data_IF_465494409697
#
_entry.id   IF_465494409697
#
_cell.length_a   1.000
_cell.length_b   1.000
_cell.length_c   1.000
_cell.angle_alpha   90.00
_cell.angle_beta   90.00
_cell.angle_gamma   90.00
#
_symmetry.space_group_name_H-M   'P 1'
#
loop_
_entity.id
_entity.type
_entity.pdbx_description
1 polymer ?
#
# COMPACT_ATOMS: atom_id res chain seq x y z
N UNK A 1 -65.29 -9.23 11.20
CA UNK A 1 -64.11 -8.60 9.99
C UNK A 1 -62.72 -7.97 10.78
N UNK A 2 -61.74 -8.48 11.13
CA UNK A 2 -60.41 -7.92 12.08
C UNK A 2 -59.69 -7.80 11.36
N UNK A 3 -59.29 -6.30 11.01
CA UNK A 3 -57.87 -5.94 9.87
C UNK A 3 -56.85 -6.45 10.56
N UNK A 4 -55.93 -7.06 10.80
CA UNK A 4 -54.67 -6.84 10.90
C UNK A 4 -54.04 -6.06 10.07
N UNK A 5 -53.32 -5.20 10.43
CA UNK A 5 -52.32 -4.41 9.83
C UNK A 5 -51.08 -4.86 10.05
N UNK A 6 -50.24 -5.17 9.45
CA UNK A 6 -49.01 -5.89 9.50
C UNK A 6 -47.90 -4.63 8.86
N UNK A 7 -47.71 -4.44 10.47
CA UNK A 7 -46.07 -3.24 10.13
C UNK A 7 -45.09 -3.85 9.70
N UNK A 8 -44.82 -3.88 8.73
CA UNK A 8 -43.47 -4.31 7.61
C UNK A 8 -42.24 -3.19 8.38
N UNK A 9 -41.30 -3.52 9.27
CA UNK A 9 -40.39 -3.00 9.85
C UNK A 9 -39.53 -2.41 8.79
N UNK A 10 -39.26 -1.72 7.81
CA UNK A 10 -38.34 -1.92 6.71
C UNK A 10 -36.79 -0.85 7.52
N UNK A 11 -35.73 -2.08 8.00
CA UNK A 11 -34.50 -2.01 8.43
C UNK A 11 -34.22 -1.16 6.99
N UNK A 12 -33.35 0.00 6.80
CA UNK A 12 -32.80 1.10 6.18
C UNK A 12 -31.56 0.61 6.93
N UNK A 13 -30.52 -0.60 6.48
CA UNK A 13 -29.13 -0.73 7.02
C UNK A 13 -28.29 0.40 6.42
N UNK A 14 -28.27 1.85 6.38
CA UNK A 14 -27.20 2.52 5.99
C UNK A 14 -26.36 1.92 6.59
N UNK A 15 -26.01 1.24 4.91
CA UNK A 15 -24.32 1.15 4.78
C UNK A 15 -23.63 3.02 4.06
N UNK A 16 -22.94 3.24 5.58
CA UNK A 16 -21.85 4.03 5.14
C UNK A 16 -21.08 4.23 4.71
N UNK A 17 -21.30 4.52 3.63
CA UNK A 17 -20.82 4.90 2.34
C UNK A 17 -19.31 5.16 2.73
N UNK A 18 -18.07 4.68 2.27
CA UNK A 18 -16.70 4.94 2.28
C UNK A 18 -16.16 5.97 1.61
N UNK A 19 -17.00 6.82 0.91
CA UNK A 19 -16.87 8.28 0.03
C UNK A 19 -16.78 9.43 1.12
N UNK A 20 -17.16 9.38 2.79
CA UNK A 20 -16.90 10.64 3.42
C UNK A 20 -15.63 10.49 4.38
N UNK A 21 -15.07 9.41 3.95
CA UNK A 21 -13.86 9.36 5.43
C UNK A 21 -12.79 9.74 4.61
N UNK A 22 -12.30 10.24 3.39
CA UNK A 22 -11.31 10.42 2.46
C UNK A 22 -10.38 11.78 3.21
N UNK A 23 -8.87 11.89 3.53
CA UNK A 23 -8.58 12.56 4.16
C UNK A 23 -8.88 13.29 5.29
N UNK A 24 -9.37 12.67 6.19
CA UNK A 24 -9.66 12.91 7.71
C UNK A 24 -9.08 13.78 8.73
N UNK A 25 -9.10 14.78 8.97
CA UNK A 25 -8.42 15.48 9.77
C UNK A 25 -7.81 15.44 11.14
N UNK A 26 -6.29 14.66 11.51
CA UNK A 26 -6.35 14.24 12.56
C UNK A 26 -6.65 15.15 13.47
N UNK A 27 -7.42 14.31 15.03
CA UNK A 27 -7.49 15.19 16.29
C UNK A 27 -5.83 15.71 16.32
N UNK A 28 -6.89 17.01 17.09
CA UNK A 28 -5.22 17.56 18.16
C UNK A 28 -4.45 16.61 19.13
N UNK A 29 -3.41 16.79 19.26
CA UNK A 29 -2.61 15.94 20.54
C UNK A 29 -2.68 14.32 20.54
N UNK A 30 -3.11 13.84 19.21
CA UNK A 30 -3.38 12.41 18.71
C UNK A 30 -1.88 12.27 17.78
N UNK A 31 -1.60 11.14 18.26
CA UNK A 31 -0.15 10.37 17.64
C UNK A 31 -0.14 9.80 16.40
N UNK A 32 0.13 10.22 15.09
CA UNK A 32 -0.20 9.72 13.83
C UNK A 32 1.27 8.68 13.28
N UNK A 33 0.62 7.79 12.88
CA UNK A 33 1.32 6.94 11.71
C UNK A 33 1.18 6.89 11.10
N UNK A 34 1.57 6.72 9.52
CA UNK A 34 1.48 6.52 8.13
C UNK A 34 2.12 4.62 7.77
N UNK A 35 1.06 4.21 7.19
CA UNK A 35 1.30 2.87 6.85
C UNK A 35 1.92 2.76 5.22
N UNK A 36 3.22 2.33 4.82
CA UNK A 36 3.50 2.20 3.97
C UNK A 36 3.70 0.58 3.35
N UNK A 37 3.38 0.26 2.03
CA UNK A 37 2.54 -0.99 1.44
C UNK A 37 4.06 -1.11 0.27
N UNK A 38 3.85 0.15 -0.43
CA UNK A 38 4.33 -0.02 -1.76
C UNK A 38 5.90 0.88 -1.99
N UNK A 39 6.22 2.04 -2.55
CA UNK A 39 7.43 3.26 -2.08
C UNK A 39 7.63 3.71 -1.36
N UNK A 40 6.70 4.10 -0.39
CA UNK A 40 6.70 4.38 1.10
C UNK A 40 7.72 2.95 1.87
N UNK A 41 7.35 1.54 2.12
CA UNK A 41 8.75 0.67 2.57
C UNK A 41 10.14 0.91 2.00
N UNK A 42 10.82 1.56 1.01
CA UNK A 42 11.71 1.81 0.82
C UNK A 42 12.25 2.97 1.46
N UNK A 43 13.85 3.04 2.08
CA UNK A 43 14.29 4.24 3.23
C UNK A 43 14.12 5.68 2.30
N UNK A 44 15.08 5.39 1.02
CA UNK A 44 15.31 6.75 0.50
C UNK A 44 14.24 7.47 -0.36
N UNK A 45 13.22 6.57 -0.88
CA UNK A 45 11.48 6.83 -1.32
C UNK A 45 11.20 7.45 -0.17
N UNK A 46 10.93 6.82 0.66
CA UNK A 46 10.17 7.46 1.82
C UNK A 46 10.93 8.93 2.73
N UNK A 47 12.01 8.68 2.73
CA UNK A 47 12.41 10.05 3.33
C UNK A 47 13.05 11.21 2.18
N UNK A 48 13.08 11.02 1.39
CA UNK A 48 12.81 12.14 0.02
C UNK A 48 11.47 13.22 0.39
N UNK A 49 10.43 12.54 0.32
CA UNK A 49 9.38 13.13 0.98
C UNK A 49 9.53 14.42 2.13
N UNK A 50 9.61 13.21 3.30
CA UNK A 50 9.69 13.30 4.86
C UNK A 50 11.57 12.97 5.28
N UNK A 51 12.11 13.63 5.86
CA UNK A 51 13.24 13.43 6.34
C UNK A 51 13.16 13.14 7.95
N UNK A 52 11.61 13.18 8.35
CA UNK A 52 11.33 12.20 9.71
C UNK A 52 10.73 11.15 9.43
N UNK A 53 10.39 10.50 8.19
CA UNK A 53 10.13 9.15 7.86
C UNK A 53 11.05 8.30 8.13
N UNK A 54 11.64 8.12 9.42
CA UNK A 54 12.39 7.19 9.84
C UNK A 54 11.55 6.63 10.98
N UNK A 55 12.22 5.67 12.09
CA UNK A 55 12.08 4.87 13.05
C UNK A 55 10.78 3.77 12.28
N UNK A 56 10.71 3.38 11.37
CA UNK A 56 10.06 2.29 10.83
C UNK A 56 9.75 0.74 11.36
N UNK A 57 8.29 0.19 11.82
CA UNK A 57 7.98 -0.83 12.35
C UNK A 57 7.70 -1.30 11.20
N UNK A 58 7.88 -3.00 11.19
CA UNK A 58 6.73 -3.99 10.39
C UNK A 58 5.22 -4.21 10.80
N UNK A 59 4.72 -4.07 10.18
CA UNK A 59 3.37 -4.40 10.27
C UNK A 59 2.67 -5.62 9.42
N UNK A 60 1.67 -5.91 9.93
CA UNK A 60 0.27 -6.91 9.15
C UNK A 60 -0.75 -5.87 9.12
N UNK A 61 -1.48 -5.77 8.00
CA UNK A 61 -2.86 -5.77 7.74
C UNK A 61 -3.87 -6.18 7.61
N UNK A 62 -4.83 -6.40 8.70
CA UNK A 62 -5.86 -7.16 7.90
C UNK A 62 -7.14 -6.79 7.20
N UNK A 63 -7.62 -7.14 6.32
CA UNK A 63 -9.23 -6.62 5.14
C UNK A 63 -8.44 -5.69 4.74
N UNK A 64 -7.06 -5.92 3.94
CA UNK A 64 -6.76 -5.10 2.54
C UNK A 64 -6.13 -5.64 2.03
N UNK A 65 -6.13 -5.82 0.52
CA UNK A 65 -5.21 -6.36 -0.15
C UNK A 65 -4.52 -5.17 -1.17
N UNK A 66 -2.99 -5.97 -1.25
CA UNK A 66 -2.55 -4.68 -2.54
C UNK A 66 -2.52 -5.19 -3.76
N UNK A 67 -2.53 -4.54 -4.63
CA UNK A 67 -2.54 -4.82 -6.16
C UNK A 67 -1.97 -3.60 -6.89
N UNK A 68 -1.07 -4.51 -7.70
CA UNK A 68 -1.29 -2.84 -9.25
C UNK A 68 -2.41 -2.56 -9.47
N UNK A 69 -2.90 -1.48 -9.23
CA UNK A 69 -3.83 -0.49 -9.69
C UNK A 69 -4.09 1.08 -10.04
N UNK A 70 -3.26 1.54 -9.54
CA UNK A 70 -3.23 3.04 -9.48
C UNK A 70 -1.87 3.52 -10.58
N UNK A 71 -2.83 3.86 -11.85
CA UNK A 71 -2.20 4.43 -13.20
C UNK A 71 -1.95 5.71 -12.91
N UNK A 72 -0.81 6.16 -13.37
CA UNK A 72 -0.14 7.53 -13.82
C UNK A 72 -0.10 8.20 -14.96
N UNK A 73 -1.04 8.83 -15.13
CA UNK A 73 -0.78 9.70 -16.60
C UNK A 73 -0.12 10.19 -16.78
N UNK A 74 1.11 11.35 -15.48
CA UNK A 74 2.25 12.12 -15.34
C UNK A 74 3.29 10.64 -16.02
N UNK A 75 3.28 9.39 -15.55
CA UNK A 75 4.81 8.41 -15.55
C UNK A 75 4.56 7.51 -16.65
N UNK A 76 3.07 7.31 -16.86
CA UNK A 76 2.66 6.29 -17.64
C UNK A 76 2.84 4.69 -17.79
N UNK A 77 2.88 4.70 -16.09
CA UNK A 77 2.71 3.74 -15.33
C UNK A 77 1.88 3.23 -14.31
N UNK A 78 1.74 1.75 -13.87
CA UNK A 78 0.87 1.41 -13.14
C UNK A 78 1.34 1.43 -11.57
N UNK A 79 1.01 2.06 -10.75
CA UNK A 79 1.17 2.11 -8.87
C UNK A 79 0.94 1.02 -8.42
N UNK A 80 1.52 0.26 -7.36
CA UNK A 80 0.79 -0.18 -6.22
C UNK A 80 -0.57 1.21 -5.32
N UNK A 81 -1.32 0.07 -5.22
CA UNK A 81 -2.86 0.49 -4.27
C UNK A 81 -2.79 -0.93 -3.53
N UNK A 82 -3.83 -0.19 -2.27
CA UNK A 82 -4.52 -1.33 -1.85
C UNK A 82 -6.20 -0.60 -1.56
N UNK A 83 -6.94 -1.88 -1.56
CA UNK A 83 -8.19 -1.79 -1.62
C UNK A 83 -8.76 -2.70 -0.43
N UNK A 84 -9.78 -2.24 0.16
CA UNK A 84 -10.67 -3.12 1.61
C UNK A 84 -11.04 -4.27 0.90
N UNK A 85 -10.66 -5.89 1.40
CA UNK A 85 -11.13 -7.22 0.98
C UNK A 85 -10.55 -8.06 2.23
N UNK A 86 -12.03 -8.13 2.68
CA UNK A 86 -12.45 -9.24 3.97
C UNK A 86 -11.56 -10.75 3.33
N UNK A 87 -11.07 -10.51 4.67
CA UNK A 87 -10.39 -12.21 4.47
C UNK A 87 -8.73 -11.86 3.95
N UNK A 88 -8.32 -10.76 3.43
CA UNK A 88 -7.02 -10.68 3.00
C UNK A 88 -6.56 -10.00 3.78
N UNK A 89 -4.71 -10.37 4.01
CA UNK A 89 -3.85 -9.61 4.42
C UNK A 89 -2.53 -8.99 4.16
N UNK A 90 -1.59 -7.48 4.59
CA UNK A 90 -1.07 -7.64 3.51
C UNK A 90 0.07 -7.17 4.98
N UNK A 91 1.43 -7.40 4.26
CA UNK A 91 2.53 -6.92 5.53
C UNK A 91 2.92 -5.39 4.69
N UNK A 92 3.47 -4.41 5.54
CA UNK A 92 3.84 -3.37 5.18
C UNK A 92 4.66 -2.94 6.22
N UNK A 93 5.00 -1.49 6.91
CA UNK A 93 5.53 -0.69 7.21
C UNK A 93 4.50 0.58 8.32
N UNK A 94 4.87 0.72 9.20
CA UNK A 94 4.62 1.81 10.05
C UNK A 94 5.25 2.64 10.49
N UNK A 95 4.92 3.78 10.83
CA UNK A 95 6.30 5.04 11.18
C UNK A 95 5.31 6.48 11.31
N UNK A 96 6.06 6.90 12.77
CA UNK A 96 5.56 8.02 12.99
C UNK A 96 5.34 9.21 12.13
N UNK A 97 4.48 10.22 11.85
CA UNK A 97 4.36 11.53 10.78
C UNK A 97 3.84 12.36 12.32
N UNK A 98 4.35 14.00 12.04
CA UNK A 98 3.27 14.91 12.41
C UNK A 98 2.31 15.71 11.62
N UNK A 99 1.42 16.20 12.09
CA UNK A 99 0.35 16.73 10.83
C UNK A 99 1.15 17.61 9.86
N UNK A 100 2.09 18.67 9.84
CA UNK A 100 2.80 19.26 9.27
C UNK A 100 3.14 17.87 7.65
N UNK A 101 3.76 17.16 8.15
CA UNK A 101 4.20 16.20 7.35
C UNK A 101 3.47 15.28 6.79
N UNK A 102 1.91 15.12 7.21
CA UNK A 102 1.29 14.81 6.52
C UNK A 102 0.54 15.38 5.74
N UNK A 103 0.42 16.53 5.67
CA UNK A 103 -0.07 17.11 4.64
C UNK A 103 1.07 17.62 3.53
N UNK A 104 2.04 16.90 3.76
CA UNK A 104 3.21 17.17 2.20
C UNK A 104 3.04 15.95 1.86
N UNK A 105 2.83 14.69 2.49
CA UNK A 105 2.74 13.45 2.03
C UNK A 105 1.46 13.17 1.20
N UNK A 106 0.25 14.02 1.67
CA UNK A 106 -1.04 14.24 1.13
C UNK A 106 -1.46 14.93 -0.15
N UNK A 107 0.16 16.13 -0.51
CA UNK A 107 0.25 16.32 -1.77
C UNK A 107 1.07 15.40 -2.79
N UNK A 108 2.16 14.88 -1.64
CA UNK A 108 2.75 13.71 -2.88
C UNK A 108 1.65 12.69 -3.31
N UNK A 109 0.84 12.05 -2.52
CA UNK A 109 0.03 11.12 -2.99
C UNK A 109 -1.44 11.46 -3.20
N UNK A 110 -1.58 12.51 -4.31
CA UNK A 110 -2.70 13.31 -4.69
C UNK A 110 -3.75 12.73 -5.60
N UNK A 111 -3.07 11.24 -6.14
CA UNK A 111 -3.52 10.29 -6.49
C UNK A 111 -4.66 8.91 -5.60
N UNK A 112 -4.93 9.84 -4.23
CA UNK A 112 -5.15 8.57 -3.40
C UNK A 112 -5.89 9.25 -2.24
N UNK A 113 -6.39 8.12 -0.99
CA UNK A 113 -7.30 8.87 -0.55
C UNK A 113 -6.69 8.12 0.92
N UNK A 114 -6.49 8.95 1.79
CA UNK A 114 -5.89 8.46 2.99
C UNK A 114 -7.20 8.04 4.18
N UNK A 115 -7.11 7.17 4.49
CA UNK A 115 -7.91 6.65 5.23
C UNK A 115 -7.36 6.28 6.63
N UNK A 116 -8.16 6.27 7.72
CA UNK A 116 -8.14 6.13 8.96
C UNK A 116 -8.07 4.08 9.41
N UNK A 117 -7.25 3.12 9.50
CA UNK A 117 -7.14 1.90 9.58
C UNK A 117 -7.90 1.60 11.26
N UNK A 118 -8.77 0.96 10.49
CA UNK A 118 -8.99 0.18 12.55
C UNK A 118 -8.00 -0.59 13.24
N UNK A 119 -7.16 -0.42 14.43
CA UNK A 119 -7.01 -0.70 15.18
C UNK A 119 -7.05 -2.53 15.14
N UNK A 120 -8.36 -2.98 15.40
CA UNK A 120 -8.44 -4.39 15.43
C UNK A 120 -7.98 -5.20 14.40
N UNK A 121 -8.04 -4.25 12.96
CA UNK A 121 -6.84 -4.83 11.95
C UNK A 121 -5.93 -4.60 11.74
N UNK A 122 -5.02 -4.23 12.77
CA UNK A 122 -3.36 -4.22 12.83
C UNK A 122 -3.02 -5.64 13.77
N UNK A 123 -1.70 -5.96 13.09
CA UNK A 123 -1.04 -6.95 13.84
C UNK A 123 0.36 -6.58 13.66
N UNK A 124 0.67 -6.36 14.88
CA UNK A 124 2.14 -5.69 15.30
C UNK A 124 2.98 -6.61 15.31
N UNK A 125 4.40 -6.67 15.17
CA UNK A 125 5.28 -7.64 15.56
C UNK A 125 6.09 -6.82 16.82
N UNK A 126 6.11 -8.21 17.67
CA UNK A 126 6.57 -7.70 18.69
C UNK A 126 6.36 -7.01 19.84
N UNK A 127 6.17 -5.93 20.59
CA UNK A 127 5.36 -5.57 21.54
C UNK A 127 4.22 -5.27 21.21
N UNK A 128 3.16 -5.35 22.00
CA UNK A 128 1.89 -4.85 22.13
C UNK A 128 2.03 -3.45 21.86
N UNK A 129 1.00 -2.42 21.06
CA UNK A 129 1.13 -1.09 21.05
C UNK A 129 -0.59 -0.85 21.95
N UNK A 130 -0.13 0.02 22.44
CA UNK A 130 -1.31 0.91 23.41
C UNK A 130 -2.34 1.56 22.21
N UNK A 131 -3.46 1.40 21.50
CA UNK A 131 -4.14 2.31 20.52
C UNK A 131 -4.87 3.37 21.36
N UNK A 132 -4.62 3.80 22.53
CA UNK A 132 -5.11 5.08 23.27
C UNK A 132 -4.03 6.10 22.29
N UNK A 133 -5.49 7.37 22.03
CA UNK A 133 -4.40 8.79 21.52
C UNK A 133 -3.85 8.09 19.69
N UNK A 134 -3.21 6.72 19.13
CA UNK A 134 -3.41 6.88 17.76
C UNK A 134 -3.84 6.49 16.61
N UNK A 135 -3.46 6.91 15.78
CA UNK A 135 -4.04 6.92 14.40
C UNK A 135 -3.01 6.52 13.78
N UNK A 136 -3.80 5.41 13.07
CA UNK A 136 -2.71 4.60 11.52
C UNK A 136 -3.57 4.75 10.52
N UNK A 137 -2.71 5.49 9.26
CA UNK A 137 -3.15 6.39 8.12
C UNK A 137 -2.63 5.76 7.01
N UNK A 138 -3.40 5.19 6.17
CA UNK A 138 -3.34 4.37 5.13
C UNK A 138 -3.53 4.81 3.23
N UNK A 139 -3.29 4.99 2.51
CA UNK A 139 -3.42 5.62 1.00
C UNK A 139 -4.41 4.55 0.22
N UNK A 140 -5.16 4.98 -0.02
CA UNK A 140 -5.66 3.93 -1.26
C UNK A 140 -6.24 4.49 -2.48
N UNK A 141 -6.22 4.08 -3.59
CA UNK A 141 -6.80 4.37 -4.83
C UNK A 141 -8.16 4.91 -4.38
N UNK A 142 -9.23 5.85 -5.02
CA UNK A 142 -10.21 6.22 -4.97
C UNK A 142 -10.76 4.49 -6.32
N UNK A 143 -11.66 4.30 -5.39
CA UNK A 143 -13.02 3.11 -5.69
C UNK A 143 -12.71 2.91 -7.38
N UNK A 144 -13.49 3.76 -8.04
CA UNK A 144 -13.32 4.25 -9.46
C UNK A 144 -11.86 4.53 -10.14
N UNK A 145 -10.76 4.47 -9.54
CA UNK A 145 -9.51 4.90 -10.12
C UNK A 145 -8.65 3.65 -10.15
N UNK A 146 -9.14 2.20 -9.86
CA UNK A 146 -8.20 0.57 -10.01
C UNK A 146 -8.63 0.13 -10.98
N UNK A 147 -7.65 0.79 -11.73
CA UNK A 147 -7.36 0.02 -13.27
C UNK A 147 -6.19 -1.24 -13.57
N UNK A 148 -6.06 -2.21 -13.98
CA UNK A 148 -5.29 -2.92 -14.18
C UNK A 148 -3.89 -2.32 -15.37
N UNK A 149 -2.78 -3.35 -15.26
CA UNK A 149 -1.81 -2.65 -15.87
C UNK A 149 -1.85 -2.47 -17.31
N UNK A 150 -2.16 -2.15 -18.44
CA UNK A 150 -2.23 -2.31 -19.45
C UNK A 150 -0.72 -1.54 -20.44
N UNK A 151 -0.57 -1.59 -21.56
CA UNK A 151 0.36 -1.36 -22.30
C UNK A 151 1.09 0.16 -22.56
N UNK A 152 -0.21 1.12 -22.38
CA UNK A 152 -0.09 2.58 -21.85
C UNK A 152 0.26 3.23 -20.51
N UNK A 153 -0.24 1.93 -19.27
CA UNK A 153 0.57 1.84 -17.95
C UNK A 153 1.07 0.99 -17.31
N UNK A 154 1.97 -0.03 -18.02
CA UNK A 154 2.59 -0.99 -17.56
C UNK A 154 3.38 -0.99 -16.17
N UNK A 155 3.01 -1.91 -16.03
CA UNK A 155 4.24 -2.19 -14.49
C UNK A 155 5.66 -1.89 -15.18
N UNK A 156 6.44 -1.26 -14.63
CA UNK A 156 7.75 -0.82 -14.85
C UNK A 156 8.87 -1.42 -13.46
N UNK A 157 9.41 -2.52 -13.99
CA UNK A 157 10.74 -3.00 -13.14
C UNK A 157 11.56 -1.74 -12.31
N UNK A 158 11.87 -0.48 -12.82
CA UNK A 158 11.83 0.56 -11.74
C UNK A 158 11.43 0.56 -10.23
N UNK A 159 10.10 0.54 -10.61
CA UNK A 159 8.99 0.71 -9.63
C UNK A 159 8.98 -0.62 -8.67
N UNK A 160 9.11 -1.81 -9.17
CA UNK A 160 9.43 -3.32 -9.04
C UNK A 160 10.05 -3.06 -8.07
N UNK A 161 11.51 -2.65 -8.43
CA UNK A 161 12.49 -2.37 -7.85
C UNK A 161 12.58 -1.72 -6.65
N UNK A 162 12.22 -0.56 -6.35
CA UNK A 162 11.82 0.41 -5.04
C UNK A 162 10.72 -0.22 -3.97
N UNK A 163 9.99 -0.77 -4.49
CA UNK A 163 9.10 -1.78 -3.86
C UNK A 163 9.86 -2.99 -3.07
N UNK A 164 10.45 -3.89 -3.86
CA UNK A 164 11.08 -5.09 -3.33
C UNK A 164 12.07 -4.80 -2.56
N UNK A 165 12.87 -3.91 -2.66
CA UNK A 165 13.92 -3.43 -2.26
C UNK A 165 13.93 -2.71 -0.45
N UNK A 166 12.75 -1.81 -0.67
CA UNK A 166 12.04 -1.68 0.93
C UNK A 166 11.86 -3.08 1.76
N UNK A 167 11.19 -3.88 1.31
CA UNK A 167 10.50 -4.93 1.76
C UNK A 167 11.98 -5.85 2.22
N UNK A 168 13.06 -6.29 1.16
CA UNK A 168 14.07 -6.75 1.66
C UNK A 168 14.55 -5.57 2.80
N UNK A 169 14.79 -4.87 2.98
CA UNK A 169 15.68 -3.86 3.69
C UNK A 169 14.65 -4.05 5.42
N UNK A 170 13.42 -4.15 5.26
CA UNK A 170 12.46 -4.96 6.19
C UNK A 170 12.87 -5.82 6.77
N UNK A 171 12.88 -6.95 5.95
CA UNK A 171 13.43 -8.56 6.42
C UNK A 171 14.62 -8.71 7.21
N UNK A 172 15.63 -7.44 6.43
CA UNK A 172 17.19 -7.70 7.16
C UNK A 172 17.30 -7.08 8.46
N UNK A 173 16.45 -5.67 8.18
CA UNK A 173 16.63 -5.01 9.58
C UNK A 173 16.05 -5.49 10.67
N UNK A 174 14.72 -5.92 10.33
CA UNK A 174 14.13 -6.69 11.76
C UNK A 174 14.20 -7.95 11.88
N UNK A 175 15.15 -8.37 11.32
CA UNK A 175 15.37 -10.49 11.07
C UNK A 175 14.16 -10.90 10.62
N UNK A 176 13.03 -11.06 9.85
CA UNK A 176 12.05 -11.16 9.53
C UNK A 176 11.89 -12.34 8.40
N UNK A 177 11.89 -13.74 8.80
CA UNK A 177 11.98 -14.16 7.39
C UNK A 177 10.92 -14.83 6.63
N UNK A 178 10.91 -14.32 5.36
CA UNK A 178 9.75 -14.51 4.29
C UNK A 178 9.30 -13.07 3.68
N UNK A 179 9.61 -12.15 4.96
CA UNK A 179 9.41 -10.86 4.34
C UNK A 179 9.08 -10.49 3.10
N UNK A 180 10.16 -10.76 2.59
CA UNK A 180 10.16 -9.74 0.68
C UNK A 180 9.21 -10.96 0.34
N UNK A 181 9.09 -12.40 0.15
CA UNK A 181 8.39 -13.45 -0.20
C UNK A 181 6.67 -12.84 0.00
N UNK A 182 6.40 -12.94 1.31
CA UNK A 182 5.43 -11.94 1.59
C UNK A 182 4.59 -10.60 0.78
N UNK A 183 5.68 -9.73 0.35
CA UNK A 183 5.35 -8.74 -0.25
C UNK A 183 5.12 -8.78 -2.00
N UNK A 184 5.66 -9.93 -2.66
CA UNK A 184 5.23 -10.73 -3.67
C UNK A 184 4.13 -11.47 -4.09
N UNK A 185 3.50 -12.74 -2.85
CA UNK A 185 2.45 -13.32 -2.39
C UNK A 185 1.32 -12.55 -2.24
N UNK A 186 1.44 -11.36 -1.32
CA UNK A 186 0.22 -10.39 -0.67
C UNK A 186 -0.20 -9.62 -1.60
N UNK A 187 0.05 -9.22 -3.16
CA UNK A 187 0.55 -8.49 -4.18
C UNK A 187 -0.69 -8.80 -5.03
N UNK A 188 -1.34 -8.37 -5.61
CA UNK A 188 -2.25 -9.01 -7.11
C UNK A 188 -2.08 -8.04 -8.14
N UNK A 189 -2.27 -8.47 -8.89
CA UNK A 189 -2.69 -8.10 -10.20
C UNK A 189 -1.52 -8.23 -11.17
N UNK A 190 -0.56 -9.11 -10.58
CA UNK A 190 0.84 -8.86 -11.72
C UNK A 190 0.17 -9.19 -13.24
N UNK A 191 1.32 -8.74 -14.06
CA UNK A 191 0.93 -9.21 -15.51
C UNK A 191 2.30 -9.02 -16.47
N UNK A 192 1.43 -9.31 -17.32
CA UNK A 192 2.80 -9.45 -18.69
C UNK A 192 2.78 -8.49 -19.18
N UNK A 193 2.06 -7.00 -18.90
CA UNK A 193 1.84 -5.62 -19.42
C UNK A 193 2.91 -5.18 -18.54
N UNK A 194 4.49 -5.46 -18.41
CA UNK A 194 5.64 -5.15 -17.93
C UNK A 194 6.70 -5.18 -18.52
N UNK A 195 7.35 -3.58 -17.94
CA UNK A 195 8.40 -3.31 -19.44
C UNK A 195 9.65 -3.03 -18.20
N UNK A 196 11.02 -3.62 -18.28
CA UNK A 196 11.99 -3.82 -17.67
C UNK A 196 12.54 -2.42 -18.28
N UNK A 197 12.42 -1.37 -17.33
CA UNK A 197 13.17 -0.17 -18.04
C UNK A 197 14.38 0.81 -16.90
N UNK A 198 15.29 -0.61 -16.73
CA UNK A 198 16.20 -0.45 -15.72
C UNK A 198 16.87 0.67 -16.39
N UNK A 199 17.52 0.43 -17.90
CA UNK A 199 18.44 1.18 -18.37
C UNK A 199 18.07 2.80 -18.36
N UNK A 200 16.48 2.92 -18.96
CA UNK A 200 15.90 4.33 -19.00
C UNK A 200 14.80 4.28 -17.66
N UNK A 201 15.33 4.76 -16.38
CA UNK A 201 14.42 4.25 -15.29
C UNK A 201 13.18 5.08 -15.53
N UNK A 202 11.98 5.09 -15.60
CA UNK A 202 10.89 6.04 -14.99
C UNK A 202 11.01 6.22 -13.67
N UNK A 203 11.83 5.63 -12.68
CA UNK A 203 11.54 5.66 -11.45
C UNK A 203 13.00 5.65 -10.77
N UNK A 204 14.29 6.64 -11.24
CA UNK A 204 15.19 6.48 -10.84
C UNK A 204 15.59 6.14 -9.57
N UNK A 205 16.07 5.49 -8.99
CA UNK A 205 16.54 5.04 -7.62
C UNK A 205 17.98 4.62 -7.29
N UNK A 206 18.97 4.11 -6.36
CA UNK A 206 19.93 3.61 -6.55
C UNK A 206 19.71 2.46 -5.48
N UNK A 207 19.77 0.77 -6.62
CA UNK A 207 18.40 -0.08 -5.54
C UNK A 207 19.58 -1.32 -5.49
N UNK A 208 20.89 -1.17 -4.04
CA UNK A 208 21.67 -2.10 -3.88
C UNK A 208 20.79 -3.81 -4.34
N UNK A 209 19.51 -4.26 -3.83
CA UNK A 209 19.56 -5.79 -3.82
C UNK A 209 18.95 -6.36 -5.42
N UNK A 210 19.70 -5.63 -6.39
CA UNK A 210 18.85 -6.13 -8.01
C UNK A 210 19.54 -7.82 -8.05
N UNK A 211 20.27 -7.85 -6.96
CA UNK A 211 20.29 -9.96 -7.63
C UNK A 211 18.99 -10.61 -6.82
N UNK A 212 18.55 -10.22 -5.12
CA UNK A 212 17.45 -10.33 -4.82
C UNK A 212 16.30 -10.65 -5.03
N UNK A 213 16.20 -9.26 -5.90
CA UNK A 213 15.10 -8.77 -6.68
C UNK A 213 14.57 -9.98 -7.69
N UNK A 214 16.11 -10.05 -8.70
CA UNK A 214 15.66 -10.96 -9.27
C UNK A 214 15.25 -12.12 -9.66
N UNK A 215 16.11 -12.57 -8.93
CA UNK A 215 16.03 -14.25 -7.75
C UNK A 215 14.63 -14.64 -7.36
N UNK A 216 14.11 -13.27 -6.56
CA UNK A 216 12.57 -13.54 -5.88
C UNK A 216 11.54 -13.66 -7.35
N UNK A 217 11.84 -12.98 -8.08
CA UNK A 217 11.09 -12.66 -9.42
C UNK A 217 11.17 -13.64 -10.45
N UNK A 218 12.20 -14.39 -10.48
CA UNK A 218 12.69 -15.85 -10.77
C UNK A 218 11.71 -16.80 -10.72
N UNK A 219 11.68 -16.76 -9.39
CA UNK A 219 11.59 -18.11 -8.73
C UNK A 219 9.89 -17.63 -8.75
N UNK A 220 9.51 -16.93 -8.91
CA UNK A 220 8.03 -16.68 -8.74
C UNK A 220 7.14 -16.46 -9.67
N UNK A 221 7.37 -15.43 -11.13
CA UNK A 221 7.05 -15.29 -11.98
C UNK A 221 8.05 -15.34 -13.53
N UNK A 222 8.31 -16.76 -13.35
CA UNK A 222 9.25 -16.41 -15.02
C UNK A 222 8.82 -16.57 -15.94
N UNK A 223 7.33 -17.20 -15.81
CA UNK A 223 6.15 -16.72 -17.30
C UNK A 223 6.33 -15.13 -17.06
N UNK A 224 6.04 -14.17 -16.33
CA UNK A 224 5.99 -12.53 -16.98
C UNK A 224 7.68 -12.13 -16.99
N UNK A 225 8.36 -12.37 -16.40
CA UNK A 225 9.95 -12.03 -16.80
C UNK A 225 9.96 -12.44 -18.06
N UNK A 226 9.97 -13.44 -18.37
CA UNK A 226 10.11 -14.29 -19.82
C UNK A 226 9.20 -13.70 -21.24
N UNK A 227 8.35 -12.51 -20.99
CA UNK A 227 7.28 -11.67 -21.30
C UNK A 227 7.53 -10.71 -21.52
N UNK A 228 8.44 -9.57 -20.81
CA UNK A 228 8.76 -8.78 -20.54
C UNK A 228 8.98 -7.61 -21.89
N UNK A 229 8.66 -6.18 -21.86
CA UNK A 229 8.69 -5.69 -23.54
C UNK A 229 9.83 -4.60 -23.09
N UNK A 230 10.88 -4.83 -23.12
CA UNK A 230 12.13 -4.16 -23.47
C UNK A 230 11.91 -3.09 -24.03
#
# INVERSE_FOLDING_TARGET
>A
MRFVFLFILVFLLIEKTYADECNQIPKKGSKNFIIGYGSLMEENSRIRTNKEAINVKPIFIKNFQREWGQRSQRYKITFLTVSRKIGSSINAIYYPLNIKSIKKLDKRERGYCRYRVKFKELKFFGKKVNPKNKNFWIYTAKKNNILKPDNNHPIVQSYVDIFLNGCFQIQDKFNIYNFSELCVETTKGWSSNWVNDRVHARRPFLIPNFYRIDNLLSEKFSYYLNNQIE
#
